data_IF_975246373779
#
_entry.id   IF_975246373779
#
_cell.length_a   1.000
_cell.length_b   1.000
_cell.length_c   1.000
_cell.angle_alpha   90.00
_cell.angle_beta   90.00
_cell.angle_gamma   90.00
#
_symmetry.space_group_name_H-M   'P 1'
#
loop_
_entity.id
_entity.type
_entity.pdbx_description
1 polymer ?
#
# COMPACT_ATOMS: atom_id res chain seq x y z
N UNK A 1 13.14 -37.62 -1.82
CA UNK A 1 13.32 -36.62 -2.75
C UNK A 1 11.98 -36.34 -3.54
N UNK A 2 11.82 -34.97 -3.91
CA UNK A 2 12.08 -33.95 -4.59
C UNK A 2 11.21 -32.89 -4.35
N UNK A 3 11.97 -32.04 -2.86
CA UNK A 3 11.12 -30.45 -2.44
C UNK A 3 11.31 -29.95 -3.89
N UNK A 4 10.32 -29.64 -4.46
CA UNK A 4 9.86 -28.22 -5.27
C UNK A 4 10.08 -27.06 -4.45
N UNK A 5 11.17 -26.53 -4.36
CA UNK A 5 11.08 -24.64 -3.72
C UNK A 5 10.65 -23.89 -5.19
N UNK A 6 9.41 -23.89 -4.53
CA UNK A 6 9.06 -22.55 -5.24
C UNK A 6 9.82 -20.89 -5.14
N UNK A 7 10.59 -21.07 -6.09
CA UNK A 7 11.13 -19.55 -7.01
C UNK A 7 10.22 -18.62 -6.52
N UNK A 8 9.67 -18.24 -4.99
CA UNK A 8 9.35 -16.68 -4.96
C UNK A 8 10.05 -15.61 -5.97
N UNK A 9 9.73 -15.44 -7.39
CA UNK A 9 10.21 -14.02 -8.16
C UNK A 9 10.00 -13.00 -7.32
N UNK A 10 11.38 -12.66 -6.48
CA UNK A 10 11.13 -11.26 -6.34
C UNK A 10 10.56 -10.17 -7.16
N UNK A 11 10.30 -9.40 -7.07
CA UNK A 11 9.91 -8.11 -7.56
C UNK A 11 10.46 -7.32 -7.29
N UNK A 12 11.53 -6.42 -7.99
CA UNK A 12 11.90 -5.47 -7.46
C UNK A 12 10.59 -4.21 -7.21
N UNK A 13 10.17 -3.62 -6.29
CA UNK A 13 9.20 -2.79 -6.05
C UNK A 13 9.47 -1.72 -5.66
N UNK A 14 9.59 -0.19 -6.53
CA UNK A 14 9.51 1.10 -6.11
C UNK A 14 8.52 1.95 -5.21
N UNK A 15 8.04 1.73 -4.37
CA UNK A 15 7.01 2.26 -3.51
C UNK A 15 7.25 4.09 -3.89
N UNK A 16 5.97 4.51 -3.75
CA UNK A 16 5.76 5.55 -4.00
C UNK A 16 6.58 6.26 -2.34
N UNK A 17 6.76 7.75 -2.44
CA UNK A 17 7.23 8.14 -1.45
C UNK A 17 6.32 8.65 -0.62
N UNK A 18 6.15 8.68 0.52
CA UNK A 18 5.14 9.02 1.42
C UNK A 18 5.49 10.04 2.53
N UNK A 19 4.86 10.96 3.04
CA UNK A 19 4.95 12.05 3.64
C UNK A 19 5.13 11.74 5.09
N UNK A 20 5.68 12.29 6.27
CA UNK A 20 5.78 12.05 7.32
C UNK A 20 5.86 13.18 8.37
N UNK A 21 5.09 13.12 8.90
CA UNK A 21 4.69 14.69 9.94
C UNK A 21 5.27 14.17 11.54
N UNK A 22 5.43 15.34 12.46
CA UNK A 22 6.19 14.72 13.41
C UNK A 22 4.92 14.69 14.41
N UNK A 23 3.92 14.25 14.26
CA UNK A 23 2.59 13.76 15.15
C UNK A 23 3.10 12.91 16.40
N UNK A 24 3.18 13.43 17.62
CA UNK A 24 3.21 12.92 18.74
C UNK A 24 2.23 13.22 19.63
N UNK A 25 1.82 11.73 20.37
CA UNK A 25 1.01 12.07 21.09
C UNK A 25 1.40 11.03 22.59
N UNK A 26 0.90 11.61 23.88
CA UNK A 26 1.02 11.33 24.92
C UNK A 26 -0.29 10.81 25.55
N UNK A 27 0.23 8.75 25.74
CA UNK A 27 -0.81 8.13 26.56
C UNK A 27 -0.36 7.82 27.66
N UNK A 28 -0.50 8.67 28.78
CA UNK A 28 -0.62 7.69 30.11
C UNK A 28 1.05 7.75 30.13
N UNK A 29 1.57 9.14 30.01
CA UNK A 29 3.30 9.60 29.90
C UNK A 29 4.10 8.60 28.78
N UNK A 30 3.69 7.78 28.22
CA UNK A 30 4.18 7.04 27.09
C UNK A 30 3.94 8.10 25.66
N UNK A 31 5.37 8.84 25.36
CA UNK A 31 4.93 9.34 23.93
C UNK A 31 4.93 8.59 22.68
N UNK A 32 3.83 8.70 21.76
CA UNK A 32 3.75 7.57 20.91
C UNK A 32 3.89 8.34 19.27
N UNK A 33 4.29 7.86 18.51
CA UNK A 33 4.91 8.68 17.07
C UNK A 33 3.56 8.26 16.32
N UNK A 34 3.07 9.00 15.38
CA UNK A 34 2.13 8.76 14.56
C UNK A 34 2.34 9.60 12.97
N UNK A 35 3.50 9.45 12.63
CA UNK A 35 3.83 10.50 11.65
C UNK A 35 2.51 10.06 10.28
N UNK A 36 2.21 9.18 10.31
CA UNK A 36 1.37 8.96 8.86
C UNK A 36 -0.63 9.60 9.05
N UNK A 37 -0.76 10.36 10.54
CA UNK A 37 -1.71 10.73 11.08
C UNK A 37 -2.64 11.58 9.79
N UNK A 38 -2.25 12.29 9.18
CA UNK A 38 -2.52 12.62 7.88
C UNK A 38 -3.71 11.83 6.75
N UNK A 39 -3.35 10.46 6.88
CA UNK A 39 -3.84 9.40 5.86
C UNK A 39 -5.24 9.47 6.12
N UNK A 40 -5.40 9.57 7.70
CA UNK A 40 -6.86 9.41 8.34
C UNK A 40 -7.99 10.52 7.77
N UNK A 41 -7.69 11.15 6.79
CA UNK A 41 -8.77 12.31 6.40
C UNK A 41 -8.62 12.08 4.67
N UNK A 42 -9.73 10.67 4.76
CA UNK A 42 -9.88 10.77 3.54
C UNK A 42 -10.27 11.56 2.61
N UNK A 43 -11.36 12.63 2.63
CA UNK A 43 -11.42 13.75 1.75
C UNK A 43 -10.44 14.79 1.36
N UNK A 44 -9.30 14.41 1.70
CA UNK A 44 -8.26 15.42 1.28
C UNK A 44 -7.53 14.81 0.28
N UNK A 45 -7.24 16.15 -1.01
CA UNK A 45 -6.92 15.67 -1.89
C UNK A 45 -5.38 14.88 -1.69
N UNK A 46 -4.83 15.43 -1.06
CA UNK A 46 -3.09 14.88 -0.92
C UNK A 46 -3.54 12.85 -0.48
N UNK A 47 -4.49 13.05 0.13
CA UNK A 47 -4.29 11.60 0.68
C UNK A 47 -5.26 10.62 -0.43
N UNK A 48 -6.17 11.35 -1.29
CA UNK A 48 -6.49 10.73 -2.38
C UNK A 48 -5.40 10.57 -3.91
N UNK A 49 -4.79 11.40 -3.70
CA UNK A 49 -3.33 11.40 -4.92
C UNK A 49 -2.43 10.34 -4.37
N UNK A 50 -2.42 10.57 -2.78
CA UNK A 50 -1.43 9.01 -2.20
C UNK A 50 -2.44 7.55 -2.24
N UNK A 51 -3.55 7.51 -2.52
CA UNK A 51 -4.45 6.17 -2.81
C UNK A 51 -4.09 6.05 -4.11
N UNK A 52 -4.17 7.05 -5.30
CA UNK A 52 -3.90 7.02 -6.85
C UNK A 52 -2.72 6.07 -6.66
N UNK A 53 -1.15 6.80 -6.08
CA UNK A 53 -0.46 5.98 -6.36
C UNK A 53 0.21 4.61 -5.74
N UNK A 54 -0.69 4.29 -4.26
CA UNK A 54 -0.61 3.07 -4.36
C UNK A 54 -1.49 2.13 -5.39
N UNK A 55 -2.42 2.75 -5.81
CA UNK A 55 -3.60 1.55 -6.47
C UNK A 55 -2.39 1.55 -7.62
N UNK A 56 -1.98 2.21 -8.61
CA UNK A 56 -1.61 1.96 -9.59
C UNK A 56 -0.24 1.52 -9.34
N UNK A 57 0.74 1.31 -8.33
CA UNK A 57 1.73 0.20 -7.90
C UNK A 57 0.95 -1.24 -7.76
N UNK A 58 0.30 -1.10 -7.28
CA UNK A 58 -0.74 -2.71 -6.83
C UNK A 58 -1.27 -3.74 -7.74
N UNK A 59 -1.98 -2.54 -8.39
CA UNK A 59 -2.38 -3.18 -10.11
C UNK A 59 -0.79 -3.72 -10.86
N UNK A 60 -0.38 -2.44 -11.25
CA UNK A 60 1.13 -2.97 -11.92
C UNK A 60 1.68 -4.51 -11.01
N UNK A 61 1.57 -4.79 -9.79
CA UNK A 61 2.48 -6.20 -9.43
C UNK A 61 1.23 -7.23 -9.66
N UNK A 62 0.12 -6.39 -9.41
CA UNK A 62 -0.88 -7.75 -9.87
C UNK A 62 -0.90 -7.78 -11.39
N UNK A 63 -0.79 -7.47 -12.18
CA UNK A 63 -1.19 -7.95 -13.83
C UNK A 63 -0.01 -8.66 -14.12
N UNK A 64 1.56 -8.18 -13.17
CA UNK A 64 2.75 -9.70 -13.13
C UNK A 64 2.08 -10.54 -13.14
N UNK A 65 1.71 -11.00 -12.25
CA UNK A 65 0.85 -12.26 -11.94
C UNK A 65 -0.47 -12.96 -13.13
N UNK A 66 0.10 -14.25 -13.71
CA UNK A 66 -0.59 -14.82 -15.03
C UNK A 66 -1.72 -15.32 -14.22
N UNK A 67 -2.35 -14.94 -13.23
CA UNK A 67 -3.87 -15.76 -12.64
C UNK A 67 -4.70 -14.48 -12.14
N UNK A 68 -4.21 -13.12 -12.48
CA UNK A 68 -5.04 -11.72 -12.00
C UNK A 68 -5.48 -11.11 -13.54
N UNK A 69 -6.20 -12.24 -14.20
CA UNK A 69 -6.53 -11.61 -15.74
C UNK A 69 -8.66 -11.86 -15.23
N UNK A 70 -8.71 -11.00 -13.76
CA UNK A 70 -9.73 -10.87 -13.73
C UNK A 70 -10.23 -9.26 -14.29
N UNK A 71 -11.15 -8.92 -14.90
CA UNK A 71 -11.93 -7.82 -15.57
C UNK A 71 -12.49 -6.42 -14.54
N UNK A 72 -12.28 -5.61 -15.25
CA UNK A 72 -12.27 -4.01 -14.17
C UNK A 72 -13.53 -4.43 -13.05
N UNK A 73 -14.03 -5.75 -12.97
CA UNK A 73 -15.28 -5.15 -11.88
C UNK A 73 -14.90 -6.23 -10.61
N UNK A 74 -13.45 -6.69 -10.22
CA UNK A 74 -12.75 -7.20 -8.78
C UNK A 74 -12.26 -5.98 -8.20
N UNK A 75 -11.42 -5.27 -8.34
CA UNK A 75 -10.29 -4.42 -8.44
C UNK A 75 -11.52 -3.09 -7.42
N UNK A 76 -12.46 -3.52 -8.08
CA UNK A 76 -14.03 -1.76 -7.38
C UNK A 76 -14.20 -2.14 -6.13
N UNK A 77 -13.61 -3.51 -5.31
CA UNK A 77 -14.55 -4.45 -4.19
C UNK A 77 -13.56 -4.15 -2.81
N UNK A 78 -12.77 -3.09 -2.88
CA UNK A 78 -12.08 -3.20 -1.48
C UNK A 78 -11.88 -1.63 -1.09
N UNK A 79 -13.14 -1.11 -1.45
CA UNK A 79 -13.38 0.32 -0.72
C UNK A 79 -14.83 0.42 -0.07
#
# INVERSE_FOLDING_TARGET
MTSQQIRVKRLNIDYPETRRDDVIDDYHGVKVEDPYRWLEEVPNPEVQEWIDEQNKLTESVLRSYSGWDVGPEVIHRCI
#
